data_IF_144933445823
#
_entry.id   IF_144933445823
#
_cell.length_a   1.000
_cell.length_b   1.000
_cell.length_c   1.000
_cell.angle_alpha   90.00
_cell.angle_beta   90.00
_cell.angle_gamma   90.00
#
_symmetry.space_group_name_H-M   'P 1'
#
loop_
_entity.id
_entity.type
_entity.pdbx_description
1 polymer ?
#
# COMPACT_ATOMS: atom_id res chain seq x y z
N UNK A 1 -7.33 -11.03 14.66
CA UNK A 1 -8.10 -10.13 13.27
C UNK A 1 -8.01 -11.29 12.22
N UNK A 2 -8.73 -10.79 11.07
CA UNK A 2 -8.61 -12.37 10.01
C UNK A 2 -7.77 -11.52 9.29
N UNK A 3 -7.26 -12.31 8.27
CA UNK A 3 -6.59 -12.17 7.23
C UNK A 3 -7.69 -12.63 5.93
N UNK A 4 -7.60 -11.42 4.85
CA UNK A 4 -8.45 -11.72 3.98
C UNK A 4 -7.89 -12.24 3.31
N UNK A 5 -8.40 -13.71 2.38
CA UNK A 5 -7.77 -14.85 1.14
C UNK A 5 -8.65 -13.81 0.20
N UNK A 6 -9.83 -13.18 -0.35
CA UNK A 6 -10.08 -12.85 -1.39
C UNK A 6 -10.52 -11.33 -1.40
N UNK A 7 -11.03 -10.32 -1.85
CA UNK A 7 -11.39 -9.00 -2.41
C UNK A 7 -12.84 -8.70 -1.67
N UNK A 8 -13.51 -10.00 -2.02
CA UNK A 8 -14.83 -10.36 -1.69
C UNK A 8 -15.00 -10.66 -0.41
N UNK A 9 -14.03 -11.01 0.20
CA UNK A 9 -14.07 -11.05 1.69
C UNK A 9 -14.13 -10.14 2.49
N UNK A 10 -13.20 -8.81 2.29
CA UNK A 10 -13.38 -7.12 2.85
C UNK A 10 -15.11 -7.12 2.48
N UNK A 11 -15.57 -7.01 1.71
CA UNK A 11 -16.79 -6.33 0.66
C UNK A 11 -17.86 -7.25 1.79
N UNK A 12 -17.81 -8.06 1.93
CA UNK A 12 -18.84 -9.11 2.52
C UNK A 12 -18.33 -8.62 4.41
N UNK A 13 -17.47 -8.60 4.69
CA UNK A 13 -17.23 -8.06 6.14
C UNK A 13 -17.69 -6.58 6.46
N UNK A 14 -17.78 -5.44 5.18
CA UNK A 14 -18.51 -4.47 5.05
C UNK A 14 -19.71 -4.63 5.66
N UNK A 15 -20.46 -5.40 4.63
CA UNK A 15 -21.43 -5.68 4.41
C UNK A 15 -22.05 -6.15 5.62
N UNK A 16 -22.05 -7.26 6.29
CA UNK A 16 -22.41 -8.33 7.48
C UNK A 16 -22.30 -6.83 8.87
N UNK A 17 -21.42 -5.86 8.89
CA UNK A 17 -20.98 -4.84 9.97
C UNK A 17 -21.92 -3.84 9.72
N UNK A 18 -22.38 -3.57 8.81
CA UNK A 18 -23.21 -2.44 8.00
C UNK A 18 -22.44 -1.19 7.86
N UNK A 19 -20.82 -0.97 8.05
CA UNK A 19 -20.42 -0.15 8.30
C UNK A 19 -20.35 0.52 7.10
N UNK A 20 -21.06 2.05 7.41
CA UNK A 20 -21.18 3.57 6.37
C UNK A 20 -19.81 3.13 4.86
N UNK A 21 -20.28 3.10 3.98
CA UNK A 21 -19.46 2.85 2.87
C UNK A 21 -19.95 3.20 1.21
N UNK A 22 -19.14 4.05 0.58
CA UNK A 22 -19.02 4.53 -0.64
C UNK A 22 -18.35 3.58 -1.90
N UNK A 23 -18.48 3.34 -3.26
CA UNK A 23 -17.83 3.28 -3.89
C UNK A 23 -17.22 4.53 -4.83
N UNK A 24 -15.92 4.72 -4.93
CA UNK A 24 -15.42 5.56 -5.42
C UNK A 24 -14.92 5.91 -6.92
N UNK A 25 -14.84 4.55 -6.87
CA UNK A 25 -14.48 4.33 -8.90
C UNK A 25 -14.18 2.36 -8.70
N UNK A 26 -13.83 1.94 -9.94
CA UNK A 26 -13.71 0.69 -10.18
C UNK A 26 -12.47 0.66 -10.65
N UNK A 27 -12.08 -0.63 -10.39
CA UNK A 27 -10.42 -1.11 -11.03
C UNK A 27 -10.80 -2.02 -12.73
N UNK A 28 -10.17 -2.09 -13.57
CA UNK A 28 -10.35 -2.56 -14.80
C UNK A 28 -10.70 -3.60 -14.71
N UNK A 29 -10.89 -4.89 -13.52
CA UNK A 29 -11.54 -5.90 -14.19
C UNK A 29 -13.31 -6.03 -13.09
N UNK A 30 -13.22 -4.56 -12.89
CA UNK A 30 -14.72 -3.86 -12.36
C UNK A 30 -14.86 -3.97 -10.93
N UNK A 31 -13.42 -4.50 -10.11
CA UNK A 31 -14.34 -4.11 -8.66
C UNK A 31 -14.04 -2.97 -8.10
N UNK A 32 -14.78 -2.57 -7.22
CA UNK A 32 -15.33 -1.89 -6.63
C UNK A 32 -13.88 -1.02 -5.82
N UNK A 33 -13.52 0.19 -5.60
CA UNK A 33 -12.67 0.86 -4.65
C UNK A 33 -13.27 1.09 -3.65
N UNK A 34 -13.55 0.83 -2.92
CA UNK A 34 -14.46 1.64 -1.50
C UNK A 34 -13.61 2.48 -0.32
N UNK A 35 -14.57 2.95 0.14
CA UNK A 35 -14.18 4.31 0.86
C UNK A 35 -15.28 3.88 2.26
N UNK A 36 -14.36 3.52 3.75
CA UNK A 36 -15.69 3.42 4.95
C UNK A 36 -15.51 4.80 5.59
N UNK A 37 -16.24 5.34 5.72
CA UNK A 37 -16.46 6.66 7.06
C UNK A 37 -16.68 5.53 8.70
N UNK A 38 -16.28 6.14 9.51
CA UNK A 38 -15.56 5.96 10.59
C UNK A 38 -15.67 6.98 11.92
N UNK A 39 -15.60 7.36 13.43
CA UNK A 39 -15.18 7.95 13.89
C UNK A 39 -16.80 8.90 13.94
N UNK A 40 -16.00 10.60 14.40
CA UNK A 40 -16.96 11.50 15.02
C UNK A 40 -17.55 12.27 13.78
N UNK A 41 -17.96 13.79 14.03
CA UNK A 41 -18.23 14.69 12.98
C UNK A 41 -17.20 15.98 12.87
N UNK A 42 -16.13 15.80 13.85
CA UNK A 42 -15.07 17.08 13.76
C UNK A 42 -14.27 16.61 12.95
N UNK A 43 -13.83 18.24 11.97
CA UNK A 43 -13.20 18.73 11.40
C UNK A 43 -11.66 19.61 12.06
N UNK A 44 -10.53 18.92 11.00
CA UNK A 44 -10.07 18.20 10.05
C UNK A 44 -10.42 16.92 10.22
N UNK A 45 -10.66 16.44 8.69
CA UNK A 45 -10.70 14.80 8.78
C UNK A 45 -9.55 14.01 8.85
N UNK A 46 -9.35 13.01 8.96
CA UNK A 46 -8.74 11.72 9.29
C UNK A 46 -8.61 10.58 8.00
N UNK A 47 -7.75 11.00 7.27
CA UNK A 47 -7.41 9.67 5.83
C UNK A 47 -6.55 8.43 6.57
N UNK A 48 -7.08 7.14 6.39
CA UNK A 48 -6.25 6.20 6.70
C UNK A 48 -6.21 5.34 5.21
N UNK A 49 -5.03 4.65 4.59
CA UNK A 49 -5.39 3.91 3.52
C UNK A 49 -4.08 2.51 3.79
N UNK A 50 -4.47 1.61 3.38
CA UNK A 50 -4.18 0.37 2.99
C UNK A 50 -3.70 -0.43 1.84
N UNK A 51 -2.58 -1.47 1.81
CA UNK A 51 -2.58 -2.40 0.58
C UNK A 51 -2.64 -1.69 -1.04
N UNK A 52 -2.17 -0.62 -0.84
CA UNK A 52 -1.25 -0.41 -2.56
C UNK A 52 -0.81 -1.53 -3.20
N UNK A 53 0.06 -2.47 -1.60
CA UNK A 53 0.88 -3.10 -2.54
C UNK A 53 0.06 -4.64 -1.52
N UNK A 54 -0.89 -5.37 -3.06
CA UNK A 54 -1.78 -6.85 -2.19
C UNK A 54 -0.62 -7.54 -1.25
N UNK A 55 0.95 -7.76 -1.34
CA UNK A 55 1.47 -8.45 -0.33
C UNK A 55 1.61 -8.11 1.18
N UNK A 56 0.98 -7.08 1.86
CA UNK A 56 1.38 -5.94 2.40
C UNK A 56 0.12 -6.04 2.91
N UNK A 57 -0.92 -7.70 3.65
CA UNK A 57 -1.99 -7.75 4.49
C UNK A 57 -1.72 -7.24 5.38
N UNK A 58 -0.88 -6.83 6.64
CA UNK A 58 -0.93 -6.49 8.28
C UNK A 58 -1.83 -5.17 7.94
N UNK A 59 -1.41 -4.35 6.68
CA UNK A 59 -1.96 -3.50 6.22
C UNK A 59 -3.31 -3.49 6.78
N UNK A 60 -3.84 -3.90 5.84
CA UNK A 60 -4.96 -4.15 5.09
C UNK A 60 -6.00 -4.43 6.12
N UNK A 61 -5.42 -5.53 7.15
CA UNK A 61 -5.73 -5.92 8.40
C UNK A 61 -5.99 -4.70 9.79
N UNK A 62 -5.07 -4.26 9.87
CA UNK A 62 -4.93 -3.18 10.81
C UNK A 62 -6.03 -1.86 9.94
N UNK A 63 -6.33 -1.60 8.95
CA UNK A 63 -7.25 -0.35 8.35
C UNK A 63 -8.86 -1.56 8.86
N UNK A 64 -8.81 -2.36 8.52
CA UNK A 64 -10.40 -2.63 8.87
C UNK A 64 -10.49 -3.28 10.40
N UNK A 65 -9.27 -3.36 10.87
CA UNK A 65 -9.15 -3.60 12.65
C UNK A 65 -9.85 -1.86 13.49
N UNK A 66 -9.39 -1.57 12.43
CA UNK A 66 -9.63 0.75 13.10
C UNK A 66 -10.57 0.49 13.00
N UNK A 67 -11.55 0.35 11.75
CA UNK A 67 -13.10 0.41 11.96
C UNK A 67 -14.03 0.18 13.10
N UNK A 68 -13.02 -1.27 13.84
CA UNK A 68 -13.83 -1.35 15.15
C UNK A 68 -13.55 -1.08 16.32
N UNK A 69 -12.14 -0.68 16.26
CA UNK A 69 -11.47 -0.06 17.55
C UNK A 69 -11.61 1.51 17.90
N UNK A 70 -10.94 2.27 16.63
CA UNK A 70 -10.92 3.59 16.60
C UNK A 70 -11.97 4.42 17.23
N UNK A 71 -11.43 4.85 18.62
CA UNK A 71 -12.55 6.26 19.34
C UNK A 71 -12.19 7.20 19.09
N UNK A 72 -12.33 8.03 18.47
CA UNK A 72 -12.16 9.94 18.07
C UNK A 72 -13.02 10.57 17.68
N UNK A 73 -13.36 12.12 17.77
CA UNK A 73 -14.63 12.71 17.42
C UNK A 73 -14.46 13.20 15.88
N UNK A 74 -13.56 13.29 15.34
CA UNK A 74 -12.82 13.26 14.01
C UNK A 74 -13.59 12.85 13.10
N UNK A 75 -13.88 12.60 12.15
CA UNK A 75 -13.96 12.53 10.60
C UNK A 75 -13.38 11.55 10.30
N UNK A 76 -13.34 9.88 10.19
CA UNK A 76 -12.10 9.29 9.39
C UNK A 76 -12.89 8.25 8.31
N UNK A 77 -11.76 8.59 7.20
CA UNK A 77 -11.79 7.97 5.93
C UNK A 77 -11.13 7.09 5.83
N UNK A 78 -11.53 5.31 5.67
CA UNK A 78 -10.50 4.23 5.39
C UNK A 78 -10.46 4.21 3.91
N UNK A 79 -9.64 3.97 3.40
CA UNK A 79 -9.86 2.23 2.07
C UNK A 79 -8.82 1.38 2.72
N UNK A 80 -9.53 0.53 2.70
CA UNK A 80 -9.01 -1.01 3.68
C UNK A 80 -8.28 -1.27 2.38
N UNK A 81 -7.99 -1.66 1.23
CA UNK A 81 -7.28 -1.61 0.11
C UNK A 81 -6.91 -0.90 -1.29
N UNK A 82 -6.21 0.06 -1.48
CA UNK A 82 -6.15 -0.13 -2.91
C UNK A 82 -5.49 -0.99 -4.16
N UNK A 83 -5.46 -1.68 -3.94
CA UNK A 83 -4.99 -3.04 -5.07
C UNK A 83 -5.93 -4.38 -4.90
N UNK A 84 -7.79 -3.59 -4.93
CA UNK A 84 -8.52 -5.25 -5.46
C UNK A 84 -7.85 -6.39 -6.14
N UNK A 85 -7.46 -6.07 -7.11
CA UNK A 85 -7.10 -6.86 -8.22
C UNK A 85 -6.07 -7.83 -7.73
N UNK A 86 -4.44 -7.17 -7.31
CA UNK A 86 -3.53 -7.80 -6.84
C UNK A 86 -4.33 -8.75 -5.72
N UNK A 87 -4.92 -8.05 -4.49
CA UNK A 87 -5.32 -9.12 -3.23
C UNK A 87 -5.89 -9.93 -3.63
N UNK A 88 -6.91 -10.47 -4.62
CA UNK A 88 -7.51 -11.96 -5.30
C UNK A 88 -6.57 -12.82 -5.80
N UNK A 89 -5.05 -12.46 -6.13
CA UNK A 89 -3.92 -13.39 -6.24
C UNK A 89 -3.50 -13.17 -7.66
N UNK A 90 -2.73 -14.20 -7.80
CA UNK A 90 -1.94 -13.87 -9.11
C UNK A 90 -2.60 -15.11 -9.89
N UNK A 91 -2.83 -16.30 -9.27
CA UNK A 91 -4.03 -17.20 -10.41
C UNK A 91 -5.36 -16.27 -10.91
N UNK A 92 -6.04 -15.65 -10.33
CA UNK A 92 -7.01 -14.40 -10.36
C UNK A 92 -6.56 -13.81 -11.56
N UNK A 93 -5.31 -13.03 -11.44
CA UNK A 93 -4.82 -11.87 -12.27
C UNK A 93 -4.77 -12.79 -13.55
N UNK A 94 -3.97 -13.58 -13.96
CA UNK A 94 -3.88 -14.30 -15.17
C UNK A 94 -5.71 -15.27 -15.70
N UNK A 95 -6.35 -15.49 -14.50
CA UNK A 95 -8.11 -15.41 -15.04
C UNK A 95 -8.49 -14.55 -16.38
N UNK A 96 -8.11 -13.16 -15.51
CA UNK A 96 -8.87 -12.38 -16.50
C UNK A 96 -8.15 -12.37 -18.02
N UNK A 97 -7.35 -12.73 -18.16
CA UNK A 97 -6.50 -12.74 -19.42
C UNK A 97 -6.93 -14.12 -20.30
N UNK A 98 -7.14 -15.24 -19.46
CA UNK A 98 -6.94 -16.65 -19.67
C UNK A 98 -8.53 -16.83 -19.78
N UNK A 99 -8.90 -16.58 -19.54
CA UNK A 99 -11.22 -16.41 -18.76
C UNK A 99 -11.34 -18.21 -18.06
N UNK A 100 -9.83 -18.65 -17.33
CA UNK A 100 -10.41 -18.95 -16.01
C UNK A 100 -8.90 -19.51 -15.05
N UNK A 101 -9.25 -19.55 -14.39
CA UNK A 101 -8.01 -19.91 -13.05
C UNK A 101 -7.62 -20.94 -13.08
N UNK A 102 -6.22 -21.08 -13.68
CA UNK A 102 -5.13 -21.44 -12.84
C UNK A 102 -4.85 -22.10 -11.90
N UNK A 103 -4.50 -23.20 -12.05
CA UNK A 103 -3.55 -23.43 -10.63
C UNK A 103 -1.89 -23.66 -10.94
N UNK A 104 -2.05 -22.41 -9.43
CA UNK A 104 -0.73 -22.30 -9.28
C UNK A 104 0.22 -22.87 -7.99
N UNK A 105 1.11 -23.75 -8.51
CA UNK A 105 1.51 -24.58 -7.32
C UNK A 105 2.99 -24.07 -6.58
N UNK A 106 4.00 -23.03 -7.97
CA UNK A 106 4.88 -23.06 -8.34
C UNK A 106 5.53 -22.04 -9.29
N UNK A 107 6.57 -21.26 -9.45
CA UNK A 107 7.29 -20.05 -9.77
C UNK A 107 7.22 -21.07 -10.99
N UNK A 108 7.93 -22.01 -11.39
CA UNK A 108 7.36 -22.82 -12.38
C UNK A 108 6.31 -23.23 -13.48
N UNK A 109 5.21 -23.06 -12.87
CA UNK A 109 4.11 -23.34 -12.86
C UNK A 109 3.27 -21.96 -13.87
N UNK A 110 3.83 -20.65 -13.14
CA UNK A 110 3.74 -19.44 -13.71
C UNK A 110 4.41 -19.28 -14.92
N UNK A 111 5.79 -19.38 -15.16
CA UNK A 111 6.57 -19.26 -16.42
C UNK A 111 6.15 -20.62 -17.44
N UNK A 112 5.69 -21.55 -17.35
CA UNK A 112 5.48 -22.77 -17.70
C UNK A 112 4.15 -21.62 -18.39
N UNK A 113 3.02 -21.28 -17.86
CA UNK A 113 1.51 -20.49 -18.35
C UNK A 113 2.36 -19.25 -18.93
N UNK A 114 3.11 -18.57 -19.01
CA UNK A 114 3.57 -16.93 -20.04
C UNK A 114 4.23 -17.30 -21.27
N UNK A 115 4.96 -18.83 -20.92
CA UNK A 115 5.40 -19.41 -22.56
C UNK A 115 4.19 -19.63 -23.18
N UNK A 116 3.67 -20.46 -22.46
CA UNK A 116 2.25 -21.29 -23.64
C UNK A 116 1.13 -20.39 -23.75
N UNK A 117 0.79 -19.29 -22.98
CA UNK A 117 -0.32 -18.76 -23.26
C UNK A 117 0.02 -17.07 -23.71
N UNK A 118 1.36 -16.94 -23.86
CA UNK A 118 1.83 -15.40 -23.62
C UNK A 118 2.42 -15.25 -24.76
N UNK A 119 2.20 -13.96 -25.44
CA UNK A 119 3.78 -13.20 -26.33
C UNK A 119 5.03 -12.49 -25.66
N UNK A 120 6.28 -13.26 -25.50
CA UNK A 120 6.80 -13.49 -24.73
C UNK A 120 7.32 -12.19 -25.05
N UNK A 121 7.75 -11.00 -24.45
CA UNK A 121 8.40 -9.23 -24.55
C UNK A 121 9.78 -9.64 -23.97
N UNK A 122 10.01 -9.83 -23.21
CA UNK A 122 11.52 -10.33 -22.45
C UNK A 122 11.74 -12.14 -22.00
N UNK A 123 12.95 -12.02 -21.61
CA UNK A 123 13.17 -13.39 -20.95
C UNK A 123 14.93 -13.09 -21.04
N UNK A 124 15.39 -12.89 -20.08
CA UNK A 124 16.77 -13.06 -19.25
C UNK A 124 16.99 -13.87 -17.83
N UNK A 125 17.45 -14.73 -17.28
CA UNK A 125 17.56 -15.15 -16.20
C UNK A 125 15.99 -15.92 -15.55
N UNK A 126 15.75 -16.12 -14.95
CA UNK A 126 14.67 -16.11 -13.81
C UNK A 126 13.31 -15.68 -14.01
N UNK A 127 13.60 -14.22 -14.92
CA UNK A 127 12.69 -13.04 -15.48
C UNK A 127 12.10 -13.23 -16.21
N UNK A 128 10.71 -13.43 -16.70
CA UNK A 128 10.06 -13.91 -17.83
C UNK A 128 9.11 -12.73 -17.71
N UNK A 129 8.28 -12.10 -18.59
CA UNK A 129 8.34 -11.28 -19.21
C UNK A 129 6.79 -10.89 -20.32
N UNK A 130 5.25 -11.19 -20.27
CA UNK A 130 4.89 -11.61 -21.26
C UNK A 130 3.62 -10.71 -21.22
N UNK A 131 3.28 -10.60 -22.44
CA UNK A 131 1.67 -10.05 -22.54
C UNK A 131 1.09 -11.25 -23.22
N UNK A 132 -0.73 -11.34 -21.99
CA UNK A 132 -1.69 -11.85 -22.08
C UNK A 132 -2.97 -11.04 -22.45
N UNK A 133 -3.44 -10.87 -23.74
CA UNK A 133 -4.77 -9.86 -23.86
C UNK A 133 -4.12 -8.48 -23.41
N UNK A 134 -5.21 -8.02 -22.72
CA UNK A 134 -4.31 -5.94 -22.42
C UNK A 134 -3.58 -6.45 -20.84
N UNK A 135 -3.46 -7.54 -20.58
CA UNK A 135 -2.21 -7.43 -19.52
C UNK A 135 -0.96 -7.98 -19.94
N UNK A 136 0.46 -7.33 -18.64
CA UNK A 136 1.44 -7.87 -18.64
C UNK A 136 1.23 -8.66 -17.57
N UNK A 137 2.19 -9.43 -17.58
CA UNK A 137 2.64 -10.71 -16.72
C UNK A 137 4.12 -10.29 -16.58
N UNK A 138 5.12 -10.78 -15.39
CA UNK A 138 6.30 -11.08 -15.28
C UNK A 138 6.35 -12.57 -13.72
N UNK A 139 7.40 -12.90 -13.79
CA UNK A 139 7.65 -14.30 -12.94
C UNK A 139 8.55 -13.52 -11.29
N UNK A 140 8.98 -12.38 -11.84
CA UNK A 140 9.40 -11.74 -10.75
C UNK A 140 9.13 -10.07 -10.84
N UNK A 141 9.36 -9.62 -9.66
CA UNK A 141 9.35 -7.93 -9.97
C UNK A 141 10.65 -7.30 -10.56
N UNK A 142 9.96 -6.11 -11.56
CA UNK A 142 10.45 -5.56 -12.67
C UNK A 142 11.26 -4.35 -12.36
N UNK A 143 10.39 -3.70 -10.87
CA UNK A 143 10.24 -2.31 -10.38
C UNK A 143 11.68 -1.94 -10.63
N UNK A 144 12.43 -0.71 -11.47
CA UNK A 144 13.60 -0.26 -10.97
C UNK A 144 15.08 -1.15 -12.29
N UNK A 145 14.27 -2.03 -12.86
CA UNK A 145 15.15 -3.23 -13.42
C UNK A 145 15.76 -3.03 -14.88
N UNK A 146 14.93 -1.71 -15.40
CA UNK A 146 15.14 -1.37 -16.44
C UNK A 146 15.00 0.10 -16.93
N UNK A 147 15.57 0.82 -17.70
CA UNK A 147 15.48 2.08 -18.45
C UNK A 147 13.80 2.46 -18.91
N UNK A 148 13.41 3.48 -18.25
CA UNK A 148 12.34 3.94 -18.91
C UNK A 148 11.74 4.18 -20.26
N UNK A 149 10.93 3.73 -20.70
CA UNK A 149 11.07 3.57 -22.23
C UNK A 149 11.33 2.15 -23.12
N UNK A 150 12.22 1.27 -22.47
CA UNK A 150 13.15 0.54 -22.97
C UNK A 150 12.15 -0.41 -24.29
N UNK A 151 12.19 -0.73 -25.03
CA UNK A 151 11.76 -0.91 -26.28
C UNK A 151 10.57 -2.23 -25.99
N UNK A 152 10.90 -3.38 -25.27
CA UNK A 152 9.88 -4.58 -25.29
C UNK A 152 9.04 -4.17 -24.51
N UNK A 153 8.59 -3.02 -23.52
CA UNK A 153 8.07 -2.77 -22.86
C UNK A 153 7.05 -1.53 -23.10
N UNK A 154 7.02 -1.01 -24.75
CA UNK A 154 6.30 -0.85 -25.70
C UNK A 154 4.19 -0.98 -26.08
N UNK A 155 4.79 -2.60 -25.83
CA UNK A 155 2.95 -2.87 -25.70
C UNK A 155 2.38 -2.75 -24.59
N UNK A 156 3.16 -2.57 -23.25
CA UNK A 156 2.33 -2.31 -22.08
C UNK A 156 2.01 -1.03 -21.89
N UNK A 157 2.84 0.15 -22.85
CA UNK A 157 2.37 1.44 -22.36
C UNK A 157 1.21 1.91 -21.76
N UNK A 158 0.93 2.40 -20.98
CA UNK A 158 -0.56 1.95 -19.97
C UNK A 158 -1.00 1.38 -19.42
N UNK A 159 -0.44 0.26 -18.95
CA UNK A 159 -1.08 -1.55 -18.64
C UNK A 159 -0.17 -1.78 -17.64
N UNK A 160 -1.33 -2.61 -17.06
CA UNK A 160 -0.75 -3.26 -15.82
C UNK A 160 0.43 -4.44 -16.20
N UNK A 161 1.44 -4.45 -14.96
CA UNK A 161 2.25 -5.77 -14.79
C UNK A 161 1.60 -6.60 -13.74
N UNK A 162 1.84 -7.84 -13.60
CA UNK A 162 1.10 -8.75 -12.50
C UNK A 162 2.28 -9.39 -12.23
N UNK A 163 3.15 -9.89 -11.13
CA UNK A 163 4.14 -10.62 -10.65
C UNK A 163 3.05 -11.16 -9.37
N UNK A 164 3.63 -12.42 -8.80
CA UNK A 164 3.09 -13.28 -8.05
C UNK A 164 4.15 -12.89 -6.76
N UNK A 165 3.32 -13.01 -5.00
CA UNK A 165 4.04 -13.22 -4.67
C UNK A 165 5.12 -14.19 -4.45
N UNK A 166 6.13 -13.97 -3.98
CA UNK A 166 7.51 -15.20 -3.88
C UNK A 166 7.45 -15.42 -2.28
N UNK A 167 6.82 -14.54 -1.38
CA UNK A 167 7.15 -14.69 0.27
C UNK A 167 7.16 -16.61 0.52
N UNK A 168 7.77 -17.31 1.34
CA UNK A 168 7.52 -18.45 1.69
C UNK A 168 7.64 -18.06 3.28
N UNK A 169 6.49 -18.44 3.76
CA UNK A 169 6.25 -18.27 5.36
C UNK A 169 5.59 -17.35 5.92
N UNK A 170 5.18 -16.39 4.84
CA UNK A 170 4.59 -15.54 5.53
C UNK A 170 3.55 -15.53 6.06
N UNK A 171 2.22 -15.37 6.57
CA UNK A 171 0.89 -15.29 6.42
C UNK A 171 0.03 -14.32 6.02
N UNK A 172 -0.60 -14.39 5.21
CA UNK A 172 -1.41 -13.58 4.30
C UNK A 172 -0.85 -13.08 2.86
N UNK A 173 0.56 -13.72 2.72
CA UNK A 173 1.30 -13.20 1.11
C UNK A 173 1.96 -14.42 0.83
N UNK A 174 1.76 -15.73 1.21
CA UNK A 174 2.29 -17.04 0.63
C UNK A 174 2.32 -16.78 -1.22
N UNK A 175 3.24 -17.81 -1.62
CA UNK A 175 3.55 -18.09 -3.01
C UNK A 175 2.27 -18.18 -3.88
N UNK A 176 2.15 -17.27 -4.72
CA UNK A 176 1.51 -16.63 -5.33
C UNK A 176 -0.39 -16.49 -5.23
N UNK A 177 -0.26 -16.28 -3.24
CA UNK A 177 -1.41 -15.91 -3.00
C UNK A 177 -1.99 -14.36 -3.03
N UNK A 178 -0.98 -13.91 -3.52
CA UNK A 178 -0.87 -12.06 -4.10
C UNK A 178 -0.42 -12.11 -5.14
N UNK A 179 -0.68 -10.95 -6.06
CA UNK A 179 -0.03 -9.90 -6.88
C UNK A 179 0.15 -8.94 -6.69
N UNK A 180 1.47 -8.97 -6.98
CA UNK A 180 2.12 -7.29 -6.63
C UNK A 180 1.52 -6.48 -8.49
N UNK A 181 0.75 -5.12 -8.11
CA UNK A 181 0.85 -4.48 -9.39
C UNK A 181 1.37 -3.53 -9.76
N UNK A 182 2.18 -3.68 -10.73
CA UNK A 182 2.92 -2.80 -11.81
C UNK A 182 2.04 -2.43 -12.69
N UNK A 183 2.85 -0.66 -12.59
CA UNK A 183 1.67 0.08 -13.93
C UNK A 183 3.24 0.86 -15.09
N UNK A 184 3.04 0.30 -16.17
CA UNK A 184 4.00 0.98 -16.78
C UNK A 184 3.02 2.39 -17.33
N UNK A 185 3.99 3.42 -17.05
CA UNK A 185 2.92 4.89 -17.77
C UNK A 185 3.20 4.64 -19.08
N UNK A 186 2.25 6.11 -19.37
CA UNK A 186 2.51 6.27 -21.00
C UNK A 186 3.94 6.64 -21.75
N UNK A 187 4.75 7.12 -20.71
CA UNK A 187 5.72 7.62 -21.37
C UNK A 187 7.18 6.31 -20.89
N UNK A 188 6.58 4.96 -20.58
CA UNK A 188 7.37 4.25 -20.45
C UNK A 188 8.10 3.61 -19.18
N UNK A 189 7.58 3.89 -17.83
CA UNK A 189 7.97 4.22 -16.57
C UNK A 189 7.33 2.82 -15.91
N UNK A 190 8.16 2.40 -15.34
CA UNK A 190 7.50 1.06 -14.44
C UNK A 190 7.62 1.81 -12.77
N UNK A 191 6.38 2.01 -12.39
CA UNK A 191 5.67 2.54 -11.42
C UNK A 191 4.84 1.46 -10.52
N UNK A 192 4.10 1.78 -9.68
CA UNK A 192 3.63 0.87 -8.66
C UNK A 192 2.11 1.71 -8.00
N UNK A 193 1.39 1.14 -7.42
CA UNK A 193 -0.13 1.38 -7.04
C UNK A 193 0.23 2.61 -6.14
N UNK A 194 1.12 2.58 -5.33
CA UNK A 194 1.40 3.92 -4.52
C UNK A 194 2.11 4.97 -5.27
N UNK A 195 2.08 5.20 -5.95
CA UNK A 195 2.81 6.23 -7.37
C UNK A 195 1.62 7.36 -7.94
N UNK A 196 1.86 8.18 -8.61
CA UNK A 196 0.87 8.62 -9.58
C UNK A 196 -0.01 9.46 -8.60
N UNK A 197 0.33 10.05 -7.54
CA UNK A 197 -0.43 11.19 -6.57
C UNK A 197 -0.08 12.47 -7.59
N UNK A 198 1.06 12.75 -7.84
CA UNK A 198 1.18 14.15 -8.45
C UNK A 198 1.37 13.97 -9.96
N UNK A 199 0.55 12.96 -10.53
CA UNK A 199 0.64 12.77 -12.15
C UNK A 199 -0.48 13.56 -12.95
N UNK A 200 -0.46 14.16 -13.71
CA UNK A 200 -1.97 14.28 -14.76
C UNK A 200 -2.77 12.83 -14.84
N UNK A 201 -1.60 12.44 -15.92
CA UNK A 201 -2.34 10.74 -16.27
C UNK A 201 -2.24 10.03 -14.63
N UNK A 202 -2.93 9.04 -13.92
CA UNK A 202 -3.04 8.34 -13.05
C UNK A 202 -4.07 7.55 -13.34
N UNK A 203 -3.42 6.00 -13.31
CA UNK A 203 -4.27 4.86 -12.64
C UNK A 203 -6.09 5.32 -11.57
N UNK A 204 -6.99 4.30 -12.00
CA UNK A 204 -7.83 4.75 -10.98
C UNK A 204 -7.83 4.50 -9.46
N UNK A 205 -7.00 4.15 -9.18
CA UNK A 205 -7.05 3.86 -7.79
C UNK A 205 -5.82 4.89 -6.90
N UNK A 206 -4.95 5.48 -7.70
CA UNK A 206 -4.50 6.90 -6.89
C UNK A 206 -5.36 8.40 -7.47
N UNK A 207 -5.87 8.22 -8.56
CA UNK A 207 -6.96 9.24 -8.92
C UNK A 207 -7.70 9.49 -7.62
N UNK A 208 -8.73 8.14 -7.36
CA UNK A 208 -10.31 8.04 -6.78
C UNK A 208 -9.43 8.48 -5.32
N UNK A 209 -8.19 7.83 -4.67
CA UNK A 209 -7.56 8.37 -3.27
C UNK A 209 -7.31 10.03 -3.82
N UNK A 210 -6.91 10.72 -4.05
CA UNK A 210 -6.62 12.35 -4.57
C UNK A 210 -7.87 12.84 -4.68
N UNK A 211 -9.28 12.25 -5.17
CA UNK A 211 -10.70 12.66 -5.23
C UNK A 211 -10.87 12.88 -3.81
N UNK A 212 -10.75 12.02 -3.54
CA UNK A 212 -11.55 11.85 -2.22
C UNK A 212 -10.40 12.75 -1.24
N UNK A 213 -9.52 12.96 -1.02
CA UNK A 213 -8.66 13.60 -0.27
C UNK A 213 -8.60 15.27 -0.28
N UNK A 214 -8.97 15.35 -2.15
CA UNK A 214 -9.54 16.57 -2.27
C UNK A 214 -10.89 17.23 -1.67
N UNK A 215 -11.64 16.25 -1.51
CA UNK A 215 -12.92 16.25 -1.13
C UNK A 215 -13.14 16.93 0.70
N UNK A 216 -12.20 15.69 1.08
CA UNK A 216 -12.18 15.80 2.62
C UNK A 216 -11.23 16.64 3.46
N UNK A 217 -10.17 16.98 2.45
CA UNK A 217 -8.71 17.84 3.15
C UNK A 217 -8.51 17.23 4.36
N UNK A 218 -7.93 16.31 4.67
CA UNK A 218 -7.53 15.41 5.52
C UNK A 218 -6.31 16.28 6.35
N UNK A 219 -6.35 16.25 7.83
CA UNK A 219 -5.63 17.15 8.54
C UNK A 219 -4.34 16.06 9.16
N UNK A 220 -4.72 14.74 9.28
CA UNK A 220 -3.95 13.70 8.85
C UNK A 220 -3.85 12.91 8.04
N UNK A 221 -2.41 12.49 6.91
CA UNK A 221 -3.14 10.73 6.71
C UNK A 221 -1.87 10.21 6.84
N UNK A 222 -2.81 8.47 7.14
CA UNK A 222 -1.78 7.78 7.55
C UNK A 222 -1.87 6.26 6.17
N UNK A 223 -0.59 5.75 5.95
CA UNK A 223 -0.65 4.95 4.72
C UNK A 223 0.02 4.01 5.47
N UNK A 224 -0.59 2.45 5.37
CA UNK A 224 -0.72 1.39 6.41
C UNK A 224 0.50 0.58 5.20
N UNK A 225 1.75 0.41 5.29
CA UNK A 225 2.45 -1.03 4.46
C UNK A 225 3.35 -1.61 5.08
N UNK A 226 3.98 -2.51 4.63
CA UNK A 226 4.71 -3.75 5.48
C UNK A 226 6.01 -3.68 4.71
N UNK A 227 7.27 -3.68 5.09
CA UNK A 227 8.68 -4.48 4.66
C UNK A 227 9.11 -5.68 4.56
N UNK A 228 10.09 -6.14 4.24
CA UNK A 228 10.35 -7.41 3.60
C UNK A 228 11.28 -8.15 4.76
N UNK A 229 11.61 -6.76 5.95
CA UNK A 229 12.50 -7.67 7.35
C UNK A 229 11.83 -7.67 8.49
N UNK A 230 12.20 -7.41 9.74
CA UNK A 230 11.78 -8.03 10.85
C UNK A 230 11.90 -6.59 11.74
N UNK A 231 10.75 -6.11 12.46
CA UNK A 231 10.23 -5.24 13.38
C UNK A 231 9.95 -4.05 12.72
N UNK A 232 9.96 -2.94 13.76
CA UNK A 232 8.61 -1.73 13.42
C UNK A 232 9.48 -0.63 12.69
N UNK A 233 9.31 0.41 11.92
CA UNK A 233 9.39 1.36 11.15
C UNK A 233 8.51 2.36 11.02
N UNK A 234 8.63 3.50 10.34
CA UNK A 234 7.82 4.58 9.83
C UNK A 234 8.36 5.65 9.14
N UNK A 235 7.96 6.61 7.98
CA UNK A 235 8.88 7.48 7.87
C UNK A 235 7.55 8.49 7.83
N UNK A 236 7.81 9.81 8.28
CA UNK A 236 7.36 11.16 8.49
C UNK A 236 8.05 12.05 7.26
N UNK A 237 7.39 13.05 7.11
CA UNK A 237 7.37 14.24 6.28
C UNK A 237 7.69 15.28 7.01
N UNK A 238 9.03 16.23 6.43
CA UNK A 238 9.44 17.74 6.35
C UNK A 238 7.88 18.37 6.22
N UNK A 239 7.75 19.33 6.65
CA UNK A 239 6.31 20.44 6.61
C UNK A 239 6.80 21.65 6.09
N UNK A 240 5.60 22.14 5.18
CA UNK A 240 5.92 23.75 4.77
C UNK A 240 5.71 24.41 5.49
N UNK A 241 5.05 24.32 6.57
CA UNK A 241 5.18 25.35 7.76
C UNK A 241 5.33 24.90 9.63
N UNK A 242 5.65 25.94 10.39
CA UNK A 242 6.49 25.22 11.79
C UNK A 242 5.71 24.67 11.99
N UNK A 243 4.09 24.89 12.21
CA UNK A 243 2.85 24.36 13.11
C UNK A 243 2.99 22.96 12.94
N UNK A 244 2.73 22.97 11.31
CA UNK A 244 2.44 20.87 11.14
C UNK A 244 4.22 20.22 11.26
N UNK A 245 5.34 21.58 11.19
CA UNK A 245 6.41 20.58 11.35
C UNK A 245 6.51 19.93 12.78
N UNK A 246 6.41 20.79 14.01
CA UNK A 246 6.08 20.49 14.99
C UNK A 246 5.14 19.53 15.27
N UNK A 247 3.96 19.80 15.03
CA UNK A 247 3.34 18.26 14.95
C UNK A 247 3.01 17.20 14.84
N UNK A 248 3.91 17.07 13.09
CA UNK A 248 4.12 16.06 12.97
C UNK A 248 5.54 15.39 13.77
N UNK A 249 6.47 15.92 13.95
CA UNK A 249 7.65 15.49 15.34
C UNK A 249 6.58 15.16 16.13
N UNK A 250 5.90 16.02 17.07
CA UNK A 250 5.47 15.27 18.13
C UNK A 250 4.51 13.66 18.29
N UNK A 251 3.67 13.54 16.86
CA UNK A 251 3.12 12.14 16.79
C UNK A 251 4.25 11.38 16.42
N UNK A 252 5.49 11.67 15.76
CA UNK A 252 6.44 11.08 15.01
C UNK A 252 7.56 10.46 16.64
N UNK A 253 7.32 11.44 17.16
CA UNK A 253 7.69 11.13 18.96
C UNK A 253 7.10 10.10 19.97
N UNK A 254 5.41 10.33 19.40
CA UNK A 254 4.81 9.65 20.36
C UNK A 254 4.68 7.81 19.81
N UNK A 255 4.46 7.86 18.47
CA UNK A 255 3.96 6.64 17.71
C UNK A 255 5.51 5.59 18.18
N UNK A 256 6.88 5.82 17.77
CA UNK A 256 7.99 5.41 18.02
C UNK A 256 7.88 4.95 19.89
N UNK A 257 7.53 5.49 20.71
CA UNK A 257 7.74 5.25 22.05
C UNK A 257 6.60 4.35 22.32
N UNK A 258 5.10 4.87 22.05
CA UNK A 258 4.18 3.56 22.17
C UNK A 258 4.54 2.15 20.97
N UNK A 259 5.37 2.34 20.44
CA UNK A 259 5.75 0.76 19.72
C UNK A 259 6.61 0.23 20.75
N UNK A 260 7.80 1.14 21.04
CA UNK A 260 8.61 0.69 21.73
C UNK A 260 8.48 0.07 22.99
N UNK A 261 7.43 0.72 23.91
CA UNK A 261 6.59 0.30 24.99
C UNK A 261 5.54 -0.91 25.09
N UNK A 262 5.00 -1.46 24.14
CA UNK A 262 4.22 -2.29 23.56
C UNK A 262 4.95 -3.50 23.59
N UNK A 263 6.70 -3.14 23.94
CA UNK A 263 7.38 -4.77 23.48
C UNK A 263 8.03 -5.41 21.95
N UNK A 264 7.17 -4.49 20.86
CA UNK A 264 7.28 -4.59 19.64
C UNK A 264 8.86 -4.47 19.15
N UNK A 265 9.15 -5.29 18.25
CA UNK A 265 10.65 -4.77 17.65
C UNK A 265 10.74 -4.01 16.67
N UNK A 266 11.60 -2.71 17.28
CA UNK A 266 11.82 -1.67 16.03
C UNK A 266 12.87 -1.98 15.07
N UNK A 267 13.10 -1.31 13.82
CA UNK A 267 14.14 -1.86 12.68
C UNK A 267 15.59 -1.94 13.26
N UNK A 268 16.30 -2.28 12.93
CA UNK A 268 17.48 -2.54 13.88
C UNK A 268 18.27 -1.64 13.51
N UNK A 269 19.17 -1.30 14.60
CA UNK A 269 20.51 -0.24 14.46
C UNK A 269 20.86 -0.08 13.16
N UNK A 270 21.50 1.11 12.73
CA UNK A 270 22.00 1.79 11.51
C UNK A 270 21.04 0.72 9.92
N UNK A 271 19.98 0.42 10.32
CA UNK A 271 19.05 0.45 9.38
C UNK A 271 18.50 1.56 8.41
N UNK A 272 18.60 1.83 7.74
CA UNK A 272 18.14 2.96 6.16
C UNK A 272 17.45 2.42 4.81
N UNK A 273 16.06 2.87 4.94
CA UNK A 273 15.14 2.42 4.08
C UNK A 273 15.56 3.55 2.53
N UNK A 274 16.33 3.70 2.48
CA UNK A 274 17.62 4.31 1.22
C UNK A 274 17.95 5.20 1.39
N UNK A 275 18.64 6.36 0.37
CA UNK A 275 19.32 7.32 0.71
C UNK A 275 18.73 8.32 0.42
N UNK A 276 17.53 8.47 0.27
CA UNK A 276 16.20 9.91 0.71
C UNK A 276 15.51 9.62 1.61
N UNK A 277 16.44 9.39 2.54
CA UNK A 277 15.87 9.67 4.13
C UNK A 277 16.59 10.31 4.82
N UNK A 278 16.58 11.28 5.72
CA UNK A 278 17.27 11.98 7.07
C UNK A 278 16.58 10.78 8.03
N UNK A 279 17.63 10.46 9.12
CA UNK A 279 17.62 9.24 10.04
C UNK A 279 17.51 9.75 11.18
N UNK A 280 16.07 10.15 12.09
CA UNK A 280 15.84 10.07 12.91
C UNK A 280 16.02 9.71 14.37
N UNK A 281 14.96 9.22 15.62
CA UNK A 281 15.51 8.51 16.19
C UNK A 281 14.97 7.03 15.80
N UNK A 282 15.54 6.04 16.33
CA UNK A 282 15.24 4.33 15.62
C UNK A 282 14.18 4.01 15.21
N UNK A 283 14.16 3.79 14.17
CA UNK A 283 12.58 3.27 13.56
C UNK A 283 11.75 4.68 13.53
N UNK A 284 12.40 5.81 13.24
CA UNK A 284 11.65 7.16 12.36
C UNK A 284 12.45 7.62 11.73
N UNK A 285 12.11 7.62 10.15
CA UNK A 285 12.43 7.76 9.05
C UNK A 285 11.72 9.34 8.65
N UNK A 286 12.65 10.66 8.38
CA UNK A 286 12.36 11.93 7.46
C UNK A 286 12.25 11.40 6.35
N UNK A 287 11.41 10.61 5.10
CA UNK A 287 11.42 11.27 3.75
C UNK A 287 11.44 12.82 3.00
N UNK A 288 12.53 12.96 2.06
CA UNK A 288 13.11 13.37 1.39
C UNK A 288 12.16 13.46 -0.31
N UNK A 289 10.87 13.71 -0.16
CA UNK A 289 10.28 13.36 -1.18
C UNK A 289 11.10 13.94 -2.67
N UNK A 290 11.16 15.13 -2.80
CA UNK A 290 12.24 15.38 -4.21
C UNK A 290 13.47 14.69 -4.77
N UNK A 291 13.83 13.83 -3.66
CA UNK A 291 15.51 13.11 -3.92
C UNK A 291 14.89 11.77 -4.43
N UNK A 292 13.81 11.43 -4.28
CA UNK A 292 13.65 9.89 -4.83
C UNK A 292 13.43 9.64 -6.33
N UNK A 293 13.00 10.07 -6.95
CA UNK A 293 12.88 10.68 -8.38
C UNK A 293 11.28 9.53 -9.05
N UNK A 294 11.16 9.08 -8.18
CA UNK A 294 9.70 8.23 -8.04
C UNK A 294 8.29 9.20 -8.51
N UNK A 295 8.31 10.30 -8.45
CA UNK A 295 7.43 10.86 -7.82
C UNK A 295 6.68 10.44 -6.95
N UNK A 296 5.38 11.60 -6.60
CA UNK A 296 5.03 11.34 -5.17
C UNK A 296 3.97 10.00 -4.78
N UNK A 297 4.70 9.33 -3.54
CA UNK A 297 3.35 8.25 -3.05
C UNK A 297 2.51 9.23 -2.11
N UNK A 298 1.13 8.49 -2.18
CA UNK A 298 0.32 8.62 -1.05
C UNK A 298 0.61 9.79 0.34
N UNK A 299 1.33 9.19 1.02
CA UNK A 299 1.66 9.73 2.10
C UNK A 299 2.54 11.58 1.90
N UNK A 300 3.48 11.41 0.90
CA UNK A 300 4.41 12.60 -0.01
C UNK A 300 2.99 13.84 -0.48
N UNK A 301 1.94 12.96 -1.13
CA UNK A 301 1.30 14.23 -1.32
C UNK A 301 0.35 14.24 -0.81
N UNK A 302 -0.09 14.09 0.41
CA UNK A 302 -0.72 14.36 1.67
C UNK A 302 -0.09 15.07 2.32
N UNK A 303 1.38 15.20 2.67
CA UNK A 303 2.05 16.35 3.50
C UNK A 303 2.44 17.45 2.58
N UNK A 304 2.75 17.20 1.48
CA UNK A 304 2.81 18.44 0.22
C UNK A 304 1.22 19.04 -0.10
N UNK A 305 0.32 18.42 0.30
CA UNK A 305 -1.23 19.66 0.07
C UNK A 305 -2.01 19.87 1.02
N UNK A 306 -1.54 18.72 2.25
CA UNK A 306 -2.87 19.37 3.35
C UNK A 306 -1.99 19.40 4.97
N UNK A 307 -1.34 18.16 5.21
CA UNK A 307 -0.73 18.16 6.27
C UNK A 307 -0.03 16.86 6.72
N UNK A 308 0.51 16.77 8.25
CA UNK A 308 1.07 15.87 8.73
C UNK A 308 0.96 14.20 8.11
N UNK A 309 1.97 13.51 7.79
CA UNK A 309 1.72 12.53 6.82
C UNK A 309 2.61 11.11 7.09
N UNK A 310 2.04 10.32 7.51
CA UNK A 310 3.02 9.07 7.63
C UNK A 310 2.79 8.02 6.66
N UNK A 311 4.10 6.59 6.75
CA UNK A 311 3.80 5.76 6.02
C UNK A 311 4.19 4.86 7.09
N UNK A 312 3.46 3.90 7.00
CA UNK A 312 3.79 2.70 8.65
C UNK A 312 4.57 1.68 8.29
N UNK A 313 4.98 0.94 8.64
CA UNK A 313 6.15 0.14 8.31
C UNK A 313 6.13 -1.17 9.07
N UNK A 314 5.26 -2.07 9.12
CA UNK A 314 5.57 -3.49 9.75
C UNK A 314 6.45 -4.55 9.48
N UNK A 315 7.32 -5.06 9.80
CA UNK A 315 8.14 -6.34 9.27
C UNK A 315 7.59 -7.08 8.78
N UNK A 316 7.28 -7.72 7.79
CA UNK A 316 6.76 -8.72 7.26
C UNK A 316 7.04 -10.27 8.17
N UNK A 317 8.34 -10.57 9.12
CA UNK A 317 9.13 -11.01 9.12
C UNK A 317 8.96 -11.34 11.16
N UNK A 318 7.89 -10.39 11.51
CA UNK A 318 7.96 -10.41 12.89
C UNK A 318 7.49 -11.75 13.08
N UNK A 319 7.94 -12.11 14.66
CA UNK A 319 7.79 -13.50 15.02
C UNK A 319 6.64 -13.59 15.79
N UNK A 320 5.65 -12.68 16.54
CA UNK A 320 4.18 -12.85 16.16
C UNK A 320 3.65 -12.94 15.39
N UNK A 321 4.02 -13.24 13.94
CA UNK A 321 3.40 -13.30 12.95
C UNK A 321 2.19 -12.43 12.94
N UNK A 322 0.98 -12.53 11.84
CA UNK A 322 0.18 -11.50 11.07
C UNK A 322 -0.74 -11.01 12.30
N UNK A 323 -1.01 -11.27 13.24
CA UNK A 323 -1.57 -10.37 14.68
C UNK A 323 -0.52 -9.23 15.04
N UNK A 324 0.50 -9.75 15.21
CA UNK A 324 1.37 -8.50 15.77
C UNK A 324 1.75 -7.37 14.95
N UNK A 325 2.14 -8.04 13.89
CA UNK A 325 2.15 -6.71 12.46
C UNK A 325 0.60 -6.09 12.36
N UNK A 326 -0.16 -6.68 12.49
CA UNK A 326 -1.67 -5.85 12.58
C UNK A 326 -1.85 -4.83 13.74
N UNK A 327 -1.64 -5.24 15.17
CA UNK A 327 -1.77 -4.54 16.49
C UNK A 327 -0.30 -3.74 16.02
N UNK A 328 0.81 -3.86 15.93
CA UNK A 328 1.49 -2.69 15.99
C UNK A 328 0.88 -1.86 15.47
N UNK A 329 0.65 -2.22 13.84
CA UNK A 329 0.47 -1.23 12.71
C UNK A 329 -0.71 -0.36 13.12
N UNK A 330 -2.16 -0.91 13.97
CA UNK A 330 -3.11 -0.32 14.78
C UNK A 330 -3.03 0.67 15.83
N UNK A 331 -1.66 0.03 16.38
CA UNK A 331 -1.46 0.90 17.86
C UNK A 331 -0.53 2.47 17.16
N UNK A 332 0.10 1.93 15.95
CA UNK A 332 1.06 3.86 15.84
C UNK A 332 0.04 4.66 14.88
N UNK A 333 -1.28 3.94 14.55
CA UNK A 333 -2.14 4.87 13.89
C UNK A 333 -2.71 5.36 14.83
N UNK A 334 -3.37 4.38 16.12
CA UNK A 334 -4.04 4.99 17.56
C UNK A 334 -3.66 5.96 17.94
N UNK A 335 -2.21 5.98 18.33
CA UNK A 335 -1.38 6.69 18.94
C UNK A 335 -1.37 8.40 18.06
N UNK A 336 -0.92 8.20 16.58
CA UNK A 336 -0.62 9.44 15.41
C UNK A 336 -2.08 10.27 15.86
N UNK A 337 -2.98 9.50 15.80
CA UNK A 337 -4.38 10.07 16.20
C UNK A 337 -4.82 10.75 17.60
N UNK A 338 -4.34 10.00 18.47
CA UNK A 338 -4.64 11.05 19.79
C UNK A 338 -3.98 11.93 19.93
N UNK A 339 -2.34 12.03 19.68
CA UNK A 339 -1.82 13.29 19.42
C UNK A 339 -2.20 14.16 18.61
N UNK A 340 -3.00 13.80 17.55
CA UNK A 340 -3.56 14.78 16.26
C UNK A 340 -4.90 15.23 16.78
N UNK A 341 -5.23 14.67 17.80
CA UNK A 341 -6.58 15.52 18.53
C UNK A 341 -6.46 16.33 19.16
N UNK A 342 -5.15 16.37 20.02
CA UNK A 342 -4.72 17.24 21.22
C UNK A 342 -4.23 18.60 20.50
N UNK A 343 -4.29 18.65 18.94
CA UNK A 343 -3.88 19.64 18.12
C UNK A 343 -5.40 20.71 18.20
N UNK A 344 -6.51 20.02 18.20
CA UNK A 344 -7.79 20.31 18.06
C UNK A 344 -9.12 20.57 19.33
N UNK A 345 -8.50 19.89 20.16
CA UNK A 345 -9.08 19.74 21.66
C UNK A 345 -9.80 21.11 22.16
#
# INVERSE_FOLDING_TARGET
MQIFDQYSDILQRIEQKGYPSRVLGHTPDGSPLVCLRTGGEKTPAIFISAGSHSTEQAGVGAAMGLLDTLDTEHQVYIIPTRDPMGMNGYAYALSLSLGEEPELNSIEDVEKILRTHGELLYEEDEIVVAIIGEYGYSTEGIFGKFETGVDFLKPLFGRRIFFPSRAEGIEGTALCQRAYTLIVSPEGEILHINRFHDTAWSPVEPRCTRNLMAEIQPGLTLDLHEYGEDGFWFSARHQRNENDEMWEKRMADAIIRAVADSGAKLAPEGYSPGSFFEIGERGVFWLIAQERGEGLNLADYGAHQYGPSFTIETGMTMQGGYQERVQTSMLAAQTAISVFEERWC
#
